data_IF_936626591114
#
_entry.id   IF_936626591114
#
_cell.length_a   1.000
_cell.length_b   1.000
_cell.length_c   1.000
_cell.angle_alpha   90.00
_cell.angle_beta   90.00
_cell.angle_gamma   90.00
#
_symmetry.space_group_name_H-M   'P 1'
#
loop_
_entity.id
_entity.type
_entity.pdbx_description
1 polymer ?
#
# COMPACT_ATOMS: atom_id res chain seq x y z
N UNK A 1 30.55 -11.85 25.15
CA UNK A 1 29.53 -12.01 23.54
C UNK A 1 28.21 -11.09 23.48
N UNK A 2 28.73 -9.91 22.72
CA UNK A 2 27.62 -9.23 22.32
C UNK A 2 26.44 -10.03 21.37
N UNK A 3 25.26 -10.40 21.94
CA UNK A 3 24.78 -11.40 20.83
C UNK A 3 23.95 -10.34 19.62
N UNK A 4 24.61 -9.66 18.81
CA UNK A 4 24.15 -8.91 17.98
C UNK A 4 22.70 -9.84 17.33
N UNK A 5 21.75 -9.04 18.01
CA UNK A 5 19.81 -8.78 17.92
C UNK A 5 19.77 -8.99 16.11
N UNK A 6 19.90 -10.27 15.20
CA UNK A 6 19.13 -9.95 14.15
C UNK A 6 18.03 -9.68 14.21
N UNK A 7 17.96 -7.99 13.62
CA UNK A 7 16.79 -7.13 13.46
C UNK A 7 15.45 -7.98 12.46
N UNK A 8 14.71 -7.82 13.17
CA UNK A 8 13.70 -8.36 11.71
C UNK A 8 13.77 -7.30 10.47
N UNK A 9 13.67 -7.80 9.55
CA UNK A 9 13.59 -7.29 8.18
C UNK A 9 12.51 -6.91 7.88
N UNK A 10 12.58 -5.18 7.71
CA UNK A 10 11.10 -4.81 7.34
C UNK A 10 11.23 -4.12 5.98
N UNK A 11 10.61 -4.98 4.85
CA UNK A 11 10.47 -4.49 3.21
C UNK A 11 9.49 -3.04 3.36
N UNK A 12 8.64 -2.79 4.32
CA UNK A 12 7.64 -1.85 4.20
C UNK A 12 6.52 -2.80 2.99
N UNK A 13 5.82 -1.48 2.44
CA UNK A 13 5.01 -1.78 1.38
C UNK A 13 4.98 -1.03 0.43
N UNK A 14 5.05 -1.70 -0.62
CA UNK A 14 4.65 -1.52 -2.30
C UNK A 14 4.27 0.17 -2.48
N UNK A 15 2.82 0.46 -1.79
CA UNK A 15 1.83 1.37 -2.12
C UNK A 15 2.19 2.52 -0.91
N UNK A 16 3.52 2.36 -0.27
CA UNK A 16 3.98 3.46 0.92
C UNK A 16 3.89 4.75 0.43
N UNK A 17 4.33 5.23 -1.18
CA UNK A 17 4.36 6.61 -1.60
C UNK A 17 3.08 7.04 -2.22
N UNK A 18 2.18 5.76 -2.44
CA UNK A 18 1.32 6.53 -3.21
C UNK A 18 0.15 6.96 -1.86
N UNK A 19 -0.08 5.77 -1.02
CA UNK A 19 -0.59 6.47 0.28
C UNK A 19 -0.02 7.69 0.60
N UNK A 20 1.54 8.10 0.97
CA UNK A 20 1.20 9.39 0.81
C UNK A 20 0.65 10.88 0.10
N UNK A 21 0.70 10.52 -1.31
CA UNK A 21 0.45 11.38 -2.24
C UNK A 21 -1.12 11.35 -1.77
N UNK A 22 -2.01 10.50 -1.78
CA UNK A 22 -3.64 10.42 -1.49
C UNK A 22 -4.25 11.21 -0.18
N UNK A 23 -2.80 10.97 0.88
CA UNK A 23 -3.01 11.54 2.34
C UNK A 23 -3.03 13.33 1.91
N UNK A 24 -1.99 13.64 1.12
CA UNK A 24 -1.80 15.14 0.48
C UNK A 24 -2.81 15.24 -0.08
N UNK A 25 -3.18 14.89 -1.27
CA UNK A 25 -4.45 15.73 -1.98
C UNK A 25 -5.80 15.80 -1.27
N UNK A 26 -5.93 14.76 -0.03
CA UNK A 26 -7.07 15.02 0.97
C UNK A 26 -6.28 15.96 1.76
N UNK A 27 -5.29 16.28 2.61
CA UNK A 27 -5.34 17.60 3.33
C UNK A 27 -5.14 18.76 2.44
N UNK A 28 -4.74 19.19 1.13
CA UNK A 28 -4.60 19.90 -0.03
C UNK A 28 -6.39 20.56 -0.11
N UNK A 29 -7.56 19.57 -0.75
CA UNK A 29 -9.11 19.57 -0.70
C UNK A 29 -9.42 20.26 0.93
N UNK A 30 -8.95 19.31 2.28
CA UNK A 30 -9.66 20.21 3.48
C UNK A 30 -8.75 21.40 3.57
N UNK A 31 -7.87 22.07 3.42
CA UNK A 31 -7.40 23.17 3.36
C UNK A 31 -8.23 24.07 2.37
N UNK A 32 -8.63 24.08 1.56
CA UNK A 32 -9.33 24.25 0.23
C UNK A 32 -10.69 24.84 0.95
N UNK A 33 -11.53 23.83 1.70
CA UNK A 33 -12.27 23.91 2.38
C UNK A 33 -12.14 25.14 3.47
N UNK A 34 -11.68 24.54 4.17
CA UNK A 34 -11.26 26.13 5.31
C UNK A 34 -11.03 27.42 4.67
N UNK A 35 -10.08 27.58 3.89
CA UNK A 35 -10.29 28.74 3.18
C UNK A 35 -11.66 28.86 2.49
N UNK A 36 -12.39 28.83 2.26
CA UNK A 36 -13.40 28.99 1.35
C UNK A 36 -14.65 29.42 2.86
N UNK A 37 -14.79 28.56 4.09
CA UNK A 37 -15.30 28.66 5.12
C UNK A 37 -14.91 30.08 5.74
N UNK A 38 -13.95 30.71 6.04
CA UNK A 38 -13.35 31.71 6.14
C UNK A 38 -13.42 32.63 5.60
N UNK A 39 -13.40 32.52 3.90
CA UNK A 39 -13.94 33.69 3.10
C UNK A 39 -15.60 33.97 2.71
N UNK A 40 -16.23 33.01 3.07
CA UNK A 40 -17.75 33.46 3.61
C UNK A 40 -18.08 33.91 4.74
N UNK A 41 -17.00 33.49 6.06
CA UNK A 41 -17.44 34.12 7.17
C UNK A 41 -16.90 35.53 7.57
N UNK A 42 -16.35 35.48 6.51
CA UNK A 42 -15.88 37.50 6.52
C UNK A 42 -16.61 38.72 5.31
N UNK A 43 -17.03 37.19 4.63
CA UNK A 43 -18.00 37.99 3.26
C UNK A 43 -17.61 38.83 2.58
N UNK A 44 -16.03 38.33 2.25
CA UNK A 44 -15.55 37.92 0.70
C UNK A 44 -16.21 37.30 -0.11
N UNK A 45 -17.11 36.52 0.29
CA UNK A 45 -17.86 35.51 -0.87
C UNK A 45 -19.08 35.33 -0.13
N UNK A 46 -20.14 35.96 -1.40
CA UNK A 46 -21.21 35.74 -1.15
C UNK A 46 -21.86 33.84 -1.12
N UNK A 47 -22.68 34.03 -0.60
CA UNK A 47 -23.59 32.88 -0.62
C UNK A 47 -24.18 32.91 -2.09
N UNK A 48 -23.83 32.70 -2.84
CA UNK A 48 -24.86 32.70 -4.30
C UNK A 48 -24.72 31.12 -4.60
N UNK A 49 -25.57 30.94 -5.61
CA UNK A 49 -25.94 29.62 -6.21
C UNK A 49 -25.08 29.17 -6.61
N UNK A 50 -23.85 30.14 -7.39
CA UNK A 50 -22.96 29.32 -8.24
C UNK A 50 -21.69 29.02 -7.15
N UNK A 51 -21.79 29.99 -6.43
CA UNK A 51 -20.08 29.26 -5.18
C UNK A 51 -21.07 28.35 -4.38
N UNK A 52 -22.14 27.95 -4.01
CA UNK A 52 -22.99 26.40 -3.69
C UNK A 52 -22.64 25.57 -4.60
N UNK A 53 -22.46 25.76 -5.34
CA UNK A 53 -22.63 24.29 -6.84
C UNK A 53 -21.00 24.08 -6.76
N UNK A 54 -20.30 25.35 -6.77
CA UNK A 54 -19.05 25.03 -7.12
C UNK A 54 -18.49 23.91 -5.72
N UNK A 55 -18.60 24.66 -4.57
CA UNK A 55 -18.25 23.93 -3.50
C UNK A 55 -18.90 22.40 -3.81
N UNK A 56 -20.42 22.10 -3.60
CA UNK A 56 -21.02 20.79 -4.07
C UNK A 56 -19.92 20.31 -5.00
N UNK A 57 -19.76 20.46 -6.20
CA UNK A 57 -18.66 19.36 -6.94
C UNK A 57 -17.58 19.42 -6.30
N UNK A 58 -16.88 19.98 -5.70
CA UNK A 58 -15.44 20.00 -4.84
C UNK A 58 -15.35 18.90 -3.66
N UNK A 59 -16.66 18.93 -3.42
CA UNK A 59 -17.39 18.01 -1.82
C UNK A 59 -17.59 16.81 -2.68
N UNK A 60 -18.24 16.81 -4.03
CA UNK A 60 -18.25 15.10 -4.43
C UNK A 60 -16.99 14.53 -4.97
N UNK A 61 -16.39 15.72 -5.17
CA UNK A 61 -15.08 15.02 -6.00
C UNK A 61 -14.14 14.46 -4.96
N UNK A 62 -14.12 15.61 -3.78
CA UNK A 62 -12.88 15.17 -2.36
C UNK A 62 -13.60 13.45 -2.01
N UNK A 63 -15.08 13.21 -1.80
CA UNK A 63 -15.41 11.96 -1.30
C UNK A 63 -15.66 11.17 -2.20
N UNK A 64 -15.70 10.65 -3.69
CA UNK A 64 -15.31 10.09 -4.37
C UNK A 64 -13.82 9.80 -4.71
N UNK A 65 -13.01 10.68 -4.49
CA UNK A 65 -11.63 10.94 -3.86
C UNK A 65 -11.09 9.52 -2.87
N UNK A 66 -11.94 9.93 -2.17
CA UNK A 66 -11.37 9.82 -0.05
C UNK A 66 -11.81 8.37 -0.59
N UNK A 67 -12.79 7.86 -0.80
CA UNK A 67 -13.54 6.48 -0.95
C UNK A 67 -13.11 5.87 -2.46
N UNK A 68 -12.63 6.21 -3.04
CA UNK A 68 -11.67 5.60 -4.22
C UNK A 68 -10.03 4.84 -3.36
N UNK A 69 -9.77 6.19 -2.75
CA UNK A 69 -8.48 5.96 -2.27
C UNK A 69 -8.77 4.73 -0.97
N UNK A 70 -9.33 4.91 -0.39
CA UNK A 70 -9.77 3.78 0.80
C UNK A 70 -10.17 2.83 0.15
N UNK A 71 -10.90 2.11 -0.88
CA UNK A 71 -11.04 0.84 -1.37
C UNK A 71 -9.63 0.59 -2.45
N UNK A 72 -9.05 1.50 -2.85
CA UNK A 72 -7.91 1.20 -3.36
C UNK A 72 -6.59 0.69 -2.41
N UNK A 73 -6.36 1.05 -1.07
CA UNK A 73 -5.86 0.63 -0.28
C UNK A 73 -6.29 -0.03 1.29
N UNK A 74 -7.60 -0.43 0.53
CA UNK A 74 -8.13 -1.13 2.16
C UNK A 74 -7.13 -2.56 2.58
N UNK A 75 -6.13 -2.98 1.66
CA UNK A 75 -5.35 -4.04 1.79
C UNK A 75 -3.77 -3.90 1.54
N UNK A 76 -3.85 -3.08 2.15
CA UNK A 76 -2.15 -2.53 2.36
C UNK A 76 -1.50 -3.41 2.93
N UNK A 77 -0.64 -4.28 2.17
CA UNK A 77 0.41 -5.18 3.07
C UNK A 77 1.87 -5.04 2.90
N UNK A 78 2.45 -4.93 4.23
CA UNK A 78 3.83 -4.78 4.63
C UNK A 78 4.07 -6.44 4.67
N UNK A 79 5.50 -6.56 4.10
CA UNK A 79 6.24 -7.58 4.08
C UNK A 79 7.49 -7.24 5.07
N UNK A 80 7.85 -8.51 6.53
CA UNK A 80 8.87 -8.30 7.21
C UNK A 80 9.59 -9.78 7.49
N UNK A 81 10.27 -9.80 7.61
CA UNK A 81 10.85 -11.11 7.58
C UNK A 81 12.20 -11.54 8.90
N UNK A 82 11.65 -12.35 9.81
CA UNK A 82 12.93 -12.72 11.38
C UNK A 82 13.53 -13.51 10.67
N UNK A 83 14.76 -13.15 10.25
CA UNK A 83 15.73 -14.32 10.60
C UNK A 83 15.82 -15.39 11.06
N UNK A 84 15.73 -15.22 12.79
CA UNK A 84 16.00 -15.88 14.24
C UNK A 84 14.60 -16.76 13.82
N UNK A 85 13.41 -16.77 13.59
CA UNK A 85 12.24 -17.36 13.59
C UNK A 85 12.28 -18.17 12.37
N UNK A 86 12.92 -17.78 11.07
CA UNK A 86 13.08 -18.51 9.56
C UNK A 86 11.67 -17.93 9.14
N UNK A 87 11.12 -16.79 9.48
CA UNK A 87 9.06 -16.82 8.92
C UNK A 87 9.41 -15.32 8.36
N UNK A 88 8.34 -15.43 7.13
CA UNK A 88 7.88 -14.01 6.67
C UNK A 88 6.65 -14.23 7.19
N UNK A 89 6.67 -12.57 8.04
CA UNK A 89 5.28 -12.19 8.12
C UNK A 89 4.60 -10.95 7.35
N UNK A 90 3.21 -11.06 7.03
CA UNK A 90 2.25 -11.02 6.25
C UNK A 90 1.50 -9.87 6.88
N UNK A 91 1.63 -8.40 6.59
CA UNK A 91 0.86 -7.63 7.54
C UNK A 91 0.01 -6.74 6.95
N UNK A 92 -1.16 -6.75 7.46
CA UNK A 92 -2.39 -6.12 6.45
C UNK A 92 -2.41 -4.58 7.43
N UNK A 93 -2.90 -3.49 7.05
CA UNK A 93 -3.35 -2.36 7.97
C UNK A 93 -4.21 -2.26 8.26
N UNK A 94 -4.58 -2.78 9.70
CA UNK A 94 -6.04 -2.68 10.11
C UNK A 94 -6.80 -0.68 9.88
N UNK A 95 -7.39 -0.55 9.60
CA UNK A 95 -7.81 1.13 9.46
C UNK A 95 -8.40 1.61 10.56
N UNK A 96 -9.36 0.39 11.48
CA UNK A 96 -10.01 0.36 12.60
C UNK A 96 -8.96 0.63 14.02
N UNK A 97 -8.17 0.06 13.90
CA UNK A 97 -7.25 0.33 15.46
C UNK A 97 -5.52 0.82 14.90
N UNK A 98 -5.70 1.62 13.89
CA UNK A 98 -4.47 2.09 12.41
C UNK A 98 -3.37 1.66 13.18
N UNK A 99 -3.37 -0.10 13.00
CA UNK A 99 -1.63 -0.77 13.47
C UNK A 99 -1.49 -1.59 12.10
N UNK A 100 -0.62 -2.23 12.20
CA UNK A 100 -0.42 -3.37 11.23
C UNK A 100 -1.08 -4.72 12.06
N UNK A 101 -1.45 -5.69 11.30
CA UNK A 101 -1.68 -6.82 12.37
C UNK A 101 -1.43 -7.84 11.39
N UNK A 102 -0.43 -8.83 11.70
CA UNK A 102 -0.04 -10.10 10.77
C UNK A 102 -1.49 -10.82 10.45
N UNK A 103 -1.26 -11.33 9.34
CA UNK A 103 -2.39 -12.09 8.85
C UNK A 103 -1.63 -13.17 8.58
N UNK A 104 -0.67 -13.48 7.73
CA UNK A 104 0.04 -14.88 7.56
C UNK A 104 1.52 -15.40 8.27
N UNK A 105 1.70 -15.85 8.74
CA UNK A 105 2.99 -16.65 9.26
C UNK A 105 3.49 -17.05 8.38
N UNK A 106 4.26 -17.36 7.41
CA UNK A 106 4.58 -18.64 6.78
C UNK A 106 6.56 -18.93 7.00
N UNK A 107 6.48 -20.30 7.15
CA UNK A 107 8.18 -20.69 7.43
C UNK A 107 8.64 -20.71 6.15
N UNK A 108 10.00 -20.20 6.11
CA UNK A 108 10.60 -20.27 4.70
C UNK A 108 10.27 -21.15 4.48
N UNK A 109 10.69 -22.65 5.02
CA UNK A 109 10.47 -24.12 4.39
C UNK A 109 9.15 -24.01 3.56
N UNK A 110 7.76 -23.51 3.58
CA UNK A 110 6.87 -23.77 3.18
C UNK A 110 6.66 -22.80 1.86
N UNK A 111 7.82 -22.01 1.81
CA UNK A 111 7.72 -21.23 0.19
C UNK A 111 8.29 -21.78 -0.57
N UNK A 112 8.32 -22.10 -1.34
CA UNK A 112 9.06 -22.68 -2.66
C UNK A 112 9.51 -21.50 -3.65
N UNK A 113 8.91 -20.38 -3.79
CA UNK A 113 9.75 -19.38 -4.28
C UNK A 113 8.64 -17.89 -4.12
N UNK A 114 9.71 -16.83 -4.52
CA UNK A 114 9.04 -15.63 -4.82
C UNK A 114 8.83 -15.54 -6.30
N UNK A 115 7.28 -15.18 -6.70
CA UNK A 115 7.02 -15.36 -8.28
C UNK A 115 6.43 -13.47 -8.30
N UNK A 116 7.20 -13.01 -9.43
CA UNK A 116 6.61 -11.66 -10.21
C UNK A 116 6.23 -11.88 -11.37
N UNK A 117 5.07 -11.70 -11.92
CA UNK A 117 4.57 -11.57 -13.18
C UNK A 117 4.28 -10.28 -14.00
N UNK A 118 4.86 -10.06 -15.04
CA UNK A 118 4.53 -8.98 -15.97
C UNK A 118 3.17 -8.61 -16.34
N UNK A 119 2.63 -7.60 -16.32
CA UNK A 119 1.34 -7.04 -17.00
C UNK A 119 1.60 -5.98 -17.57
N UNK A 120 1.53 -6.11 -19.26
CA UNK A 120 1.15 -5.04 -20.27
C UNK A 120 0.41 -3.93 -19.69
N UNK A 121 -1.01 -4.24 -19.33
CA UNK A 121 -2.01 -3.50 -18.51
C UNK A 121 -2.66 -3.93 -17.53
N UNK A 122 -2.55 -2.74 -16.33
CA UNK A 122 -2.47 -3.06 -15.17
C UNK A 122 -1.60 -3.28 -14.38
N UNK A 123 -2.02 -3.60 -12.77
CA UNK A 123 -1.15 -4.07 -11.79
C UNK A 123 -0.30 -5.29 -12.16
N UNK A 124 1.41 -5.34 -11.96
CA UNK A 124 2.17 -6.46 -11.93
C UNK A 124 2.11 -6.98 -10.52
N UNK A 125 1.67 -8.08 -10.79
CA UNK A 125 1.52 -9.27 -9.18
C UNK A 125 2.86 -9.55 -8.46
N UNK A 126 2.77 -9.70 -7.57
CA UNK A 126 3.95 -9.93 -6.42
C UNK A 126 3.22 -11.44 -5.64
N UNK A 127 3.48 -12.58 -5.68
CA UNK A 127 2.81 -13.76 -5.52
C UNK A 127 4.13 -14.40 -4.31
N UNK A 128 3.85 -15.08 -3.11
CA UNK A 128 4.66 -16.44 -3.00
C UNK A 128 4.37 -17.47 -3.05
N UNK A 129 4.82 -18.12 -3.67
CA UNK A 129 4.28 -20.01 -4.16
C UNK A 129 4.61 -20.85 -2.94
N UNK A 130 4.05 -21.24 -2.37
CA UNK A 130 3.98 -22.56 -1.12
C UNK A 130 4.22 -23.67 -2.04
N UNK A 131 4.91 -24.37 -0.99
CA UNK A 131 4.82 -25.62 -1.25
C UNK A 131 4.22 -26.83 -1.37
N UNK A 132 2.92 -26.71 -0.69
CA UNK A 132 1.98 -27.20 -0.92
C UNK A 132 0.90 -27.13 -2.50
N UNK A 133 1.33 -26.01 -3.16
CA UNK A 133 1.09 -25.47 -4.73
C UNK A 133 0.05 -23.89 -4.33
N UNK A 134 -0.45 -23.46 -3.43
CA UNK A 134 -1.01 -22.55 -3.07
C UNK A 134 0.12 -21.31 -3.54
N UNK A 135 -0.85 -20.26 -3.90
CA UNK A 135 -0.18 -19.08 -4.35
C UNK A 135 -0.73 -17.97 -2.85
N UNK A 136 0.13 -16.80 -2.46
CA UNK A 136 -0.06 -15.57 -1.66
C UNK A 136 0.21 -14.43 -2.20
N UNK A 137 -1.00 -13.64 -2.93
CA UNK A 137 -0.58 -12.10 -3.19
C UNK A 137 -0.14 -11.27 -2.27
N UNK A 138 1.46 -10.90 -2.32
CA UNK A 138 1.86 -10.19 -1.50
C UNK A 138 1.46 -8.37 -1.25
N UNK A 139 1.17 -8.09 -3.03
CA UNK A 139 0.94 -7.03 -3.62
C UNK A 139 1.29 -7.13 -4.96
N UNK A 140 1.01 -5.72 -5.42
CA UNK A 140 1.38 -5.48 -7.04
C UNK A 140 1.27 -3.65 -7.29
N UNK A 141 1.67 -3.65 -7.96
CA UNK A 141 2.25 -2.36 -9.06
C UNK A 141 1.40 -2.00 -10.57
N UNK A 142 1.22 -1.16 -10.93
CA UNK A 142 1.30 -0.21 -12.37
C UNK A 142 2.85 -0.33 -12.72
N UNK A 143 3.81 -0.05 -11.87
CA UNK A 143 5.39 0.24 -12.54
C UNK A 143 5.49 -1.57 -11.83
N UNK A 144 5.77 -1.79 -13.03
CA UNK A 144 6.37 -2.59 -13.45
C UNK A 144 7.61 -3.25 -12.70
N UNK A 145 8.76 -2.33 -12.96
CA UNK A 145 9.86 -1.70 -12.65
C UNK A 145 10.39 -2.20 -11.37
N UNK A 146 9.82 -1.04 -10.80
CA UNK A 146 9.52 -1.40 -9.03
C UNK A 146 8.77 -2.14 -8.55
N UNK A 147 7.85 -3.00 -9.18
CA UNK A 147 7.40 -4.33 -8.77
C UNK A 147 8.69 -5.65 -8.91
N UNK A 148 9.09 -5.68 -10.01
CA UNK A 148 10.39 -6.22 -9.89
C UNK A 148 11.59 -6.15 -9.12
N UNK A 149 11.46 -4.95 -8.92
CA UNK A 149 12.89 -4.84 -7.90
C UNK A 149 12.30 -4.92 -6.60
N UNK A 150 11.29 -4.82 -6.35
CA UNK A 150 10.67 -4.80 -4.29
C UNK A 150 10.88 -6.69 -4.64
N UNK A 151 10.43 -7.20 -5.49
CA UNK A 151 10.24 -8.93 -5.21
C UNK A 151 12.11 -9.33 -5.35
N UNK A 152 12.89 -8.64 -5.96
CA UNK A 152 14.09 -9.22 -5.86
C UNK A 152 15.12 -8.62 -5.03
N UNK A 153 14.55 -7.92 -4.44
CA UNK A 153 15.14 -7.26 -3.14
C UNK A 153 14.46 -8.25 -1.80
N UNK A 154 13.38 -8.78 -1.99
CA UNK A 154 12.71 -9.25 -0.44
C UNK A 154 13.47 -10.93 -0.67
N UNK A 155 13.20 -11.38 -2.16
CA UNK A 155 14.09 -12.74 -2.54
C UNK A 155 15.25 -12.76 -2.05
N UNK A 156 16.72 -11.92 -2.75
CA UNK A 156 17.95 -11.78 -1.85
C UNK A 156 18.17 -11.80 -0.32
N UNK A 157 17.18 -10.83 0.05
CA UNK A 157 17.33 -10.77 1.70
C UNK A 157 17.03 -11.86 2.50
N UNK A 158 16.01 -12.55 1.80
CA UNK A 158 15.22 -14.11 2.42
C UNK A 158 15.72 -15.38 1.82
N UNK A 159 16.96 -15.11 1.13
CA UNK A 159 17.04 -16.08 0.56
C UNK A 159 16.47 -17.32 -0.52
N UNK A 160 14.85 -16.52 -0.88
CA UNK A 160 14.12 -17.54 -1.25
C UNK A 160 14.53 -16.75 -2.86
N UNK A 161 14.14 -18.49 -3.84
CA UNK A 161 14.21 -18.40 -4.92
C UNK A 161 12.90 -17.46 -5.85
N UNK A 162 13.76 -16.79 -6.78
CA UNK A 162 13.23 -15.84 -7.61
C UNK A 162 12.58 -15.68 -8.82
N UNK A 163 11.51 -16.24 -9.10
CA UNK A 163 10.89 -16.90 -10.31
C UNK A 163 9.94 -15.39 -11.46
N UNK A 164 10.17 -15.35 -12.76
CA UNK A 164 9.70 -14.45 -13.01
C UNK A 164 8.43 -15.54 -14.06
N UNK A 165 7.36 -15.07 -14.11
CA UNK A 165 6.36 -15.84 -14.80
C UNK A 165 5.98 -14.99 -16.63
N UNK A 166 6.05 -15.97 -17.42
CA UNK A 166 5.95 -15.70 -18.45
C UNK A 166 4.50 -15.59 -18.64
N UNK A 167 3.39 -14.64 -19.00
CA UNK A 167 2.05 -14.77 -19.67
C UNK A 167 2.70 -15.88 -20.98
#
# INVERSE_FOLDING_TARGET
MLRKRNKVIDFGSLHRSKMAFYLLVLFCTAGVWLLWAQAVSKGEVSLNWESVRQVGLLTAFTVSWASYTFFRFRHIRRVRFDPQAQMLLLEDFAWKKLSWQPVHRIARSQIHALAYQFAFSGESPIRLLLANGEDILIGASGDASRAKIYARTIARKTGLPFVELKK
#
